data_IF_475322268856
#
_entry.id   IF_475322268856
#
_cell.length_a   1.000
_cell.length_b   1.000
_cell.length_c   1.000
_cell.angle_alpha   90.00
_cell.angle_beta   90.00
_cell.angle_gamma   90.00
#
_symmetry.space_group_name_H-M   'P 1'
#
loop_
_entity.id
_entity.type
_entity.pdbx_description
1 polymer ?
#
# COMPACT_ATOMS: atom_id res chain seq x y z
N UNK A 1 30.78 53.99 8.90
CA UNK A 1 31.59 53.26 10.42
C UNK A 1 30.25 51.91 10.26
N UNK A 2 31.24 51.07 10.29
CA UNK A 2 30.76 49.63 10.34
C UNK A 2 30.58 49.29 12.29
N UNK A 3 29.59 48.91 12.52
CA UNK A 3 29.44 48.49 13.80
C UNK A 3 30.03 47.21 14.24
N UNK A 4 30.67 47.01 15.07
CA UNK A 4 31.39 46.20 15.95
C UNK A 4 30.60 45.23 16.35
N UNK A 5 30.54 44.18 16.11
CA UNK A 5 29.88 43.09 16.74
C UNK A 5 30.35 42.55 17.95
N UNK A 6 29.91 42.42 19.20
CA UNK A 6 30.03 41.71 20.67
C UNK A 6 30.02 40.10 20.29
N UNK A 7 31.15 39.35 20.90
CA UNK A 7 30.67 37.86 20.90
C UNK A 7 29.96 37.86 21.95
N UNK A 8 28.70 37.43 21.26
CA UNK A 8 28.17 36.26 22.62
C UNK A 8 28.58 35.00 23.40
N UNK A 9 28.47 35.17 24.82
CA UNK A 9 29.13 34.01 25.65
C UNK A 9 28.46 32.48 25.01
N UNK A 10 29.59 31.57 24.63
CA UNK A 10 28.50 30.32 24.32
C UNK A 10 28.09 29.75 26.08
N UNK A 11 27.14 28.83 26.34
CA UNK A 11 26.88 28.60 27.59
C UNK A 11 27.89 26.88 27.51
N UNK A 12 28.46 26.81 28.49
CA UNK A 12 28.69 25.43 29.35
C UNK A 12 28.11 24.66 29.69
N UNK A 13 28.20 23.63 28.53
CA UNK A 13 27.44 22.03 28.47
C UNK A 13 27.69 21.44 29.61
N UNK A 14 27.61 20.71 30.65
CA UNK A 14 28.04 20.04 31.40
C UNK A 14 28.21 18.42 30.45
N UNK A 15 29.75 17.93 30.83
CA UNK A 15 30.09 16.62 30.78
C UNK A 15 28.94 15.98 30.98
N UNK A 16 28.44 14.90 30.44
CA UNK A 16 28.13 13.52 30.70
C UNK A 16 29.13 12.52 31.07
N UNK A 17 28.57 12.08 32.49
CA UNK A 17 29.50 10.81 33.10
C UNK A 17 29.80 9.85 32.10
N UNK A 18 31.17 8.66 32.24
CA UNK A 18 30.96 7.76 31.22
C UNK A 18 29.76 6.59 31.93
N UNK A 19 29.01 5.99 30.39
CA UNK A 19 27.77 5.00 30.53
C UNK A 19 29.02 4.07 31.29
N UNK A 20 28.58 3.17 31.83
CA UNK A 20 28.60 1.63 32.60
C UNK A 20 28.65 0.79 31.18
N UNK A 21 29.48 -0.27 31.33
CA UNK A 21 30.27 -1.03 30.50
C UNK A 21 28.89 -1.91 30.37
N UNK A 22 28.53 -1.95 29.12
CA UNK A 22 27.38 -2.90 28.55
C UNK A 22 27.77 -4.21 28.55
N UNK A 23 26.79 -5.05 29.22
CA UNK A 23 27.44 -6.32 29.54
C UNK A 23 27.37 -7.24 28.05
N UNK A 24 28.07 -8.22 27.86
CA UNK A 24 28.05 -8.35 26.31
C UNK A 24 27.15 -9.64 26.44
N UNK A 25 25.95 -9.64 25.79
CA UNK A 25 25.23 -11.05 25.72
C UNK A 25 25.90 -12.32 25.81
N UNK A 26 25.34 -13.57 26.13
CA UNK A 26 25.86 -15.12 26.49
C UNK A 26 25.64 -15.33 24.64
N UNK A 27 26.84 -15.90 24.11
CA UNK A 27 27.07 -16.18 22.94
C UNK A 27 26.10 -17.47 22.31
N UNK A 28 24.53 -17.33 22.17
CA UNK A 28 24.18 -18.85 22.17
C UNK A 28 24.79 -19.24 20.72
N UNK A 29 25.29 -20.89 21.45
CA UNK A 29 25.93 -21.79 20.33
C UNK A 29 24.40 -22.35 19.43
N UNK A 30 24.53 -21.67 18.71
CA UNK A 30 23.50 -22.46 17.63
C UNK A 30 23.65 -23.88 17.22
N UNK A 31 22.92 -24.94 17.67
CA UNK A 31 22.84 -26.63 17.37
C UNK A 31 23.89 -26.44 15.75
N UNK A 32 24.07 -27.90 16.02
CA UNK A 32 24.80 -28.13 14.60
C UNK A 32 23.72 -28.68 13.68
N UNK A 33 23.49 -27.83 12.99
CA UNK A 33 22.47 -27.84 11.15
C UNK A 33 23.04 -29.47 10.64
N UNK A 34 22.16 -29.92 10.92
CA UNK A 34 22.05 -31.16 10.32
C UNK A 34 21.86 -31.41 8.74
N UNK A 35 23.03 -31.74 8.30
CA UNK A 35 23.41 -31.62 6.73
C UNK A 35 22.39 -32.11 5.95
N UNK A 36 21.44 -31.15 5.48
CA UNK A 36 20.29 -32.13 4.63
C UNK A 36 21.12 -32.37 3.00
N UNK A 37 21.74 -33.35 2.55
CA UNK A 37 22.42 -33.60 1.18
C UNK A 37 21.36 -32.92 0.07
N UNK A 38 22.16 -31.34 0.01
CA UNK A 38 22.09 -30.55 -1.39
C UNK A 38 22.49 -31.28 -2.91
N UNK A 39 21.75 -31.10 -3.79
CA UNK A 39 21.94 -31.79 -5.19
C UNK A 39 23.19 -30.82 -5.57
N UNK A 40 24.40 -31.55 -5.09
CA UNK A 40 25.44 -31.06 -5.65
C UNK A 40 25.80 -30.69 -7.19
N UNK A 41 25.87 -29.44 -7.65
CA UNK A 41 26.86 -29.47 -9.16
C UNK A 41 27.87 -29.28 -8.77
N UNK A 42 28.96 -30.14 -9.34
CA UNK A 42 30.06 -31.03 -9.64
C UNK A 42 31.16 -29.70 -9.75
N UNK A 43 31.07 -28.49 -9.07
CA UNK A 43 31.65 -27.33 -9.34
C UNK A 43 32.82 -27.23 -8.25
N UNK A 44 33.93 -27.70 -8.84
CA UNK A 44 35.74 -28.01 -7.77
C UNK A 44 35.37 -26.94 -6.59
N UNK A 45 35.60 -27.73 -4.93
CA UNK A 45 35.33 -26.80 -3.65
C UNK A 45 35.93 -25.91 -3.49
N UNK A 46 37.86 -26.23 -5.00
CA UNK A 46 38.72 -25.51 -4.38
C UNK A 46 38.95 -24.19 -5.84
N UNK A 47 40.05 -23.51 -5.91
CA UNK A 47 40.94 -23.46 -7.13
C UNK A 47 41.79 -24.50 -7.52
N UNK A 48 42.45 -24.62 -8.57
CA UNK A 48 43.22 -25.27 -9.31
C UNK A 48 44.70 -24.55 -9.21
N UNK A 49 45.83 -25.42 -8.22
CA UNK A 49 46.70 -25.16 -7.91
C UNK A 49 47.56 -24.55 -9.42
N UNK A 50 48.80 -23.61 -9.10
CA UNK A 50 48.94 -22.43 -9.76
C UNK A 50 48.76 -21.58 -10.80
N UNK A 51 48.02 -21.65 -10.43
CA UNK A 51 47.09 -19.70 -11.09
C UNK A 51 47.54 -18.72 -10.32
N UNK A 52 47.70 -17.94 -11.28
CA UNK A 52 47.92 -16.75 -11.01
C UNK A 52 47.07 -15.41 -10.41
N UNK A 53 47.34 -14.26 -9.74
CA UNK A 53 46.08 -13.62 -9.57
C UNK A 53 45.36 -13.50 -9.93
N UNK A 54 45.33 -13.00 -11.54
CA UNK A 54 44.16 -12.71 -12.22
C UNK A 54 43.26 -14.23 -12.86
N UNK A 55 44.16 -14.88 -12.55
CA UNK A 55 43.45 -16.86 -12.98
C UNK A 55 42.46 -17.08 -11.76
N UNK A 56 43.03 -16.71 -10.51
CA UNK A 56 42.49 -16.90 -9.51
C UNK A 56 40.88 -16.12 -9.56
N UNK A 57 41.17 -14.96 -9.39
CA UNK A 57 40.22 -13.67 -9.73
C UNK A 57 38.96 -14.18 -10.34
N UNK A 58 39.27 -14.96 -11.43
CA UNK A 58 38.42 -14.92 -12.87
C UNK A 58 37.25 -16.43 -12.34
N UNK A 59 38.42 -17.35 -11.69
CA UNK A 59 37.66 -18.24 -11.23
C UNK A 59 36.92 -18.09 -10.14
N UNK A 60 37.32 -17.52 -9.40
CA UNK A 60 36.22 -16.78 -8.18
C UNK A 60 34.92 -16.43 -8.48
N UNK A 61 34.99 -15.59 -9.73
CA UNK A 61 33.77 -14.97 -10.57
C UNK A 61 33.29 -16.19 -11.05
N UNK A 62 33.53 -16.63 -11.61
CA UNK A 62 32.89 -17.78 -11.97
C UNK A 62 32.23 -19.27 -11.17
N UNK A 63 32.49 -19.61 -9.69
CA UNK A 63 32.04 -19.28 -8.84
C UNK A 63 31.12 -19.09 -8.01
N UNK A 64 31.39 -18.01 -8.18
CA UNK A 64 29.99 -16.79 -7.73
C UNK A 64 29.02 -17.00 -8.44
N UNK A 65 28.80 -17.04 -10.31
CA UNK A 65 28.10 -16.83 -11.51
C UNK A 65 27.48 -18.26 -11.56
N UNK A 66 28.07 -19.19 -11.18
CA UNK A 66 27.69 -20.79 -10.78
C UNK A 66 26.81 -20.92 -9.80
N UNK A 67 27.19 -20.41 -8.81
CA UNK A 67 26.18 -20.66 -7.33
C UNK A 67 25.28 -19.39 -7.78
N UNK A 68 25.09 -18.01 -8.21
CA UNK A 68 24.28 -17.61 -8.70
C UNK A 68 23.34 -17.85 -9.24
N UNK A 69 23.66 -18.85 -10.64
CA UNK A 69 22.39 -19.44 -11.42
C UNK A 69 21.76 -20.72 -10.87
N UNK A 70 22.33 -21.31 -9.37
CA UNK A 70 22.23 -22.57 -8.46
C UNK A 70 21.02 -21.64 -7.71
N UNK A 71 21.36 -20.67 -7.24
CA UNK A 71 20.24 -20.10 -6.32
C UNK A 71 19.09 -19.64 -7.67
N UNK A 72 19.19 -18.95 -8.24
CA UNK A 72 18.64 -18.71 -9.36
C UNK A 72 17.23 -19.94 -9.84
N UNK A 73 18.02 -20.75 -10.26
CA UNK A 73 17.03 -21.92 -10.74
C UNK A 73 16.11 -22.74 -9.58
N UNK A 74 16.60 -22.50 -8.20
CA UNK A 74 16.41 -23.22 -6.53
C UNK A 74 15.19 -22.39 -6.18
N UNK A 75 15.25 -21.32 -6.23
CA UNK A 75 14.10 -20.17 -5.82
C UNK A 75 12.91 -20.49 -5.99
N UNK A 76 12.48 -21.15 -7.03
CA UNK A 76 11.01 -21.36 -7.40
C UNK A 76 10.79 -22.78 -7.13
N UNK A 77 11.15 -23.90 -7.00
CA UNK A 77 11.53 -24.83 -6.48
C UNK A 77 11.36 -24.81 -4.80
N UNK A 78 12.30 -23.97 -4.14
CA UNK A 78 12.17 -23.44 -2.72
C UNK A 78 11.06 -22.98 -2.41
N UNK A 79 10.45 -21.99 -3.39
CA UNK A 79 8.98 -21.34 -2.97
C UNK A 79 7.47 -22.23 -3.11
N UNK A 80 7.97 -23.18 -3.97
CA UNK A 80 7.00 -24.32 -4.78
C UNK A 80 6.71 -25.26 -2.93
N UNK A 81 7.71 -25.76 -2.48
CA UNK A 81 8.06 -26.46 -1.25
C UNK A 81 7.70 -25.53 -0.16
N UNK A 82 7.55 -24.25 -0.18
CA UNK A 82 6.76 -23.88 1.19
C UNK A 82 5.44 -23.59 0.92
N UNK A 83 5.16 -23.63 -0.36
CA UNK A 83 3.37 -23.65 -0.39
C UNK A 83 2.84 -24.96 0.14
N UNK A 84 3.97 -25.98 -0.15
CA UNK A 84 3.25 -27.58 0.46
C UNK A 84 3.09 -27.60 1.80
N UNK A 85 4.43 -27.00 2.17
CA UNK A 85 5.08 -26.93 3.85
C UNK A 85 4.49 -25.94 4.46
N UNK A 86 3.71 -25.09 4.00
CA UNK A 86 2.66 -23.93 4.75
C UNK A 86 1.01 -24.80 4.92
N UNK A 87 0.61 -25.62 3.95
CA UNK A 87 -0.32 -26.49 4.00
C UNK A 87 -0.19 -27.41 5.20
N UNK A 88 0.85 -27.78 5.39
CA UNK A 88 1.56 -28.61 6.87
C UNK A 88 1.39 -27.89 7.84
N UNK A 89 1.43 -26.60 7.95
CA UNK A 89 2.35 -25.92 9.08
C UNK A 89 1.13 -25.75 10.37
N UNK A 90 -0.41 -26.80 10.59
CA UNK A 90 -0.73 -27.16 11.89
C UNK A 90 0.07 -28.54 12.36
N UNK A 91 0.32 -29.12 11.79
CA UNK A 91 1.17 -30.45 11.91
C UNK A 91 2.35 -30.11 12.64
N UNK A 92 2.80 -28.90 12.47
CA UNK A 92 4.42 -28.38 12.45
C UNK A 92 4.36 -27.52 13.73
N UNK A 93 2.92 -27.20 14.15
CA UNK A 93 2.43 -26.49 15.34
C UNK A 93 2.94 -24.37 14.85
N UNK A 94 3.21 -24.50 13.86
CA UNK A 94 3.26 -23.23 13.10
C UNK A 94 1.67 -22.60 12.43
N UNK A 95 1.50 -21.09 12.66
CA UNK A 95 0.16 -20.73 12.59
C UNK A 95 0.61 -19.48 11.25
N UNK A 96 1.59 -18.95 11.28
CA UNK A 96 1.91 -18.73 10.13
C UNK A 96 3.53 -18.61 9.21
N UNK A 97 4.26 -18.40 8.09
CA UNK A 97 4.93 -18.58 7.58
C UNK A 97 6.67 -18.47 8.26
N UNK A 98 5.88 -17.35 9.51
CA UNK A 98 6.99 -16.38 9.98
C UNK A 98 7.43 -17.79 11.59
N UNK A 99 6.34 -17.86 11.92
CA UNK A 99 6.37 -19.38 12.90
C UNK A 99 7.15 -20.20 12.33
N UNK A 100 6.50 -20.87 11.01
CA UNK A 100 7.24 -22.17 10.13
C UNK A 100 8.57 -21.71 9.93
N UNK A 101 9.25 -20.68 9.60
CA UNK A 101 10.31 -20.12 9.21
C UNK A 101 11.14 -21.04 10.89
N UNK A 102 10.89 -20.10 11.92
CA UNK A 102 11.56 -20.26 13.06
C UNK A 102 12.04 -21.76 13.54
N UNK A 103 10.38 -22.73 13.46
CA UNK A 103 10.56 -23.67 14.25
C UNK A 103 11.13 -24.77 13.50
N UNK A 104 11.07 -24.72 11.93
CA UNK A 104 11.93 -26.02 11.63
C UNK A 104 13.07 -25.82 10.63
N UNK A 105 13.58 -24.19 11.02
CA UNK A 105 15.03 -24.06 10.61
C UNK A 105 15.16 -23.92 9.18
N UNK A 106 15.01 -23.23 8.86
CA UNK A 106 15.06 -23.45 6.87
C UNK A 106 15.88 -22.82 6.39
N UNK A 107 16.78 -21.92 7.15
CA UNK A 107 18.14 -21.59 7.09
C UNK A 107 17.43 -19.70 6.43
N UNK A 108 16.72 -19.84 6.42
CA UNK A 108 16.41 -18.74 5.28
C UNK A 108 15.33 -17.65 6.20
N UNK A 109 15.64 -16.13 6.24
CA UNK A 109 14.71 -15.49 6.77
C UNK A 109 13.04 -15.55 6.45
N UNK A 110 12.03 -15.24 7.07
CA UNK A 110 10.98 -15.32 6.47
C UNK A 110 10.37 -14.16 5.39
N UNK A 111 11.41 -12.99 5.30
CA UNK A 111 11.14 -12.09 4.39
C UNK A 111 11.36 -12.76 2.83
N UNK A 112 12.66 -13.32 2.74
CA UNK A 112 12.97 -14.64 1.98
C UNK A 112 11.98 -15.68 1.49
N UNK A 113 11.74 -16.66 2.56
CA UNK A 113 10.68 -17.37 2.23
C UNK A 113 9.15 -16.78 1.59
N UNK A 114 8.64 -15.71 2.18
CA UNK A 114 7.64 -14.61 1.80
C UNK A 114 7.75 -14.29 0.11
N UNK A 115 9.01 -13.64 -0.34
CA UNK A 115 9.55 -13.29 -1.71
C UNK A 115 9.40 -14.93 -2.63
N UNK A 116 9.97 -15.78 -1.90
CA UNK A 116 9.91 -17.15 -2.99
C UNK A 116 8.43 -17.57 -2.33
N UNK A 117 7.74 -17.76 -1.87
CA UNK A 117 6.22 -18.17 -2.06
C UNK A 117 5.30 -17.26 -3.17
N UNK A 118 5.36 -15.76 -3.29
CA UNK A 118 4.91 -15.01 -3.46
C UNK A 118 5.04 -15.14 -4.82
N UNK A 119 6.42 -15.65 -5.45
CA UNK A 119 6.83 -15.47 -7.07
C UNK A 119 6.30 -17.26 -7.03
N UNK A 120 6.52 -17.88 -6.62
CA UNK A 120 5.96 -19.28 -7.33
C UNK A 120 4.27 -19.35 -7.06
N UNK A 121 3.64 -18.90 -6.32
CA UNK A 121 2.34 -18.82 -6.52
C UNK A 121 1.47 -17.68 -7.53
N UNK A 122 2.83 -16.66 -8.49
CA UNK A 122 2.20 -15.74 -9.05
C UNK A 122 2.76 -15.98 -10.75
N UNK A 123 3.57 -16.97 -10.77
CA UNK A 123 4.14 -16.91 -12.11
C UNK A 123 4.61 -18.18 -12.41
N UNK A 124 4.80 -19.56 -13.34
CA UNK A 124 5.46 -20.78 -13.96
C UNK A 124 6.75 -20.49 -14.13
N UNK A 125 6.89 -21.55 -13.82
CA UNK A 125 8.77 -21.74 -13.53
C UNK A 125 9.27 -21.55 -13.73
N UNK A 126 9.22 -21.28 -15.11
CA UNK A 126 10.17 -21.18 -16.47
C UNK A 126 10.09 -19.69 -16.82
N UNK A 127 8.66 -19.24 -16.93
CA UNK A 127 8.74 -17.52 -16.40
C UNK A 127 9.69 -17.15 -15.33
N UNK A 128 9.01 -17.61 -13.94
CA UNK A 128 10.25 -17.37 -13.19
C UNK A 128 11.50 -17.31 -13.30
N UNK A 129 12.00 -18.41 -13.73
CA UNK A 129 13.54 -18.53 -13.84
C UNK A 129 13.80 -17.46 -15.14
N UNK A 130 13.36 -17.03 -16.20
CA UNK A 130 14.10 -16.24 -16.96
C UNK A 130 13.65 -15.15 -16.75
N UNK A 131 12.84 -14.34 -16.02
CA UNK A 131 12.60 -13.06 -15.21
C UNK A 131 13.24 -12.68 -13.93
N UNK A 132 13.85 -13.96 -13.46
CA UNK A 132 14.67 -13.66 -12.07
C UNK A 132 13.70 -13.13 -10.95
N UNK A 133 13.94 -14.02 -10.07
CA UNK A 133 13.31 -13.49 -8.47
C UNK A 133 13.05 -12.07 -8.67
N UNK A 134 14.02 -10.87 -8.13
CA UNK A 134 13.56 -9.53 -7.71
C UNK A 134 12.44 -9.05 -8.70
N UNK A 135 12.43 -9.05 -9.68
CA UNK A 135 12.08 -8.26 -10.60
C UNK A 135 10.65 -9.53 -10.65
N UNK A 136 10.50 -10.47 -10.44
CA UNK A 136 8.70 -11.48 -10.07
C UNK A 136 8.43 -10.70 -8.68
N UNK A 137 8.90 -10.48 -7.70
CA UNK A 137 8.57 -10.25 -6.58
C UNK A 137 7.99 -8.68 -6.66
N UNK A 138 8.76 -7.90 -7.33
CA UNK A 138 8.52 -6.25 -7.65
C UNK A 138 7.30 -6.51 -8.53
N UNK A 139 7.16 -7.11 -9.30
CA UNK A 139 5.69 -7.41 -10.01
C UNK A 139 4.67 -7.65 -9.14
N UNK A 140 4.89 -8.51 -8.46
CA UNK A 140 4.04 -8.70 -7.63
C UNK A 140 3.32 -7.74 -6.80
N UNK A 141 4.12 -7.03 -6.24
CA UNK A 141 4.30 -5.95 -5.34
C UNK A 141 3.18 -4.54 -6.10
N UNK A 142 4.06 -4.59 -7.46
CA UNK A 142 3.21 -3.49 -8.33
C UNK A 142 1.78 -4.31 -8.85
N UNK A 143 1.36 -5.20 -9.14
CA UNK A 143 -0.16 -5.42 -9.12
C UNK A 143 -0.81 -5.88 -8.04
N UNK A 144 -0.11 -5.12 -7.15
CA UNK A 144 -1.20 -5.57 -5.73
C UNK A 144 -1.26 -3.90 -5.71
N UNK A 145 -0.24 -2.69 -5.72
CA UNK A 145 -0.12 -1.62 -5.64
C UNK A 145 -1.31 -0.82 -6.88
N UNK A 146 -1.78 -1.33 -8.08
CA UNK A 146 -2.30 -1.00 -8.84
C UNK A 146 -3.99 -1.34 -8.62
N UNK A 147 -4.27 -2.83 -7.65
CA UNK A 147 -5.48 -2.78 -7.25
C UNK A 147 -5.62 -4.21 -7.72
N UNK A 148 -4.51 -5.43 -8.60
CA UNK A 148 -4.74 -6.30 -9.44
C UNK A 148 -3.61 -7.46 -8.88
N UNK A 149 -4.37 -7.82 -7.26
CA UNK A 149 -3.24 -8.93 -7.03
C UNK A 149 -3.49 -10.30 -7.89
N UNK A 150 -2.44 -10.85 -7.90
CA UNK A 150 -2.98 -12.24 -8.59
C UNK A 150 -2.29 -11.99 -10.01
N UNK A 151 -3.05 -10.99 -10.79
CA UNK A 151 -2.12 -10.82 -12.03
C UNK A 151 -0.52 -10.44 -12.38
N UNK A 152 0.03 -10.48 -11.82
CA UNK A 152 1.79 -10.21 -11.77
C UNK A 152 1.88 -10.96 -13.19
N UNK A 153 1.94 -11.84 -13.56
CA UNK A 153 2.58 -12.77 -14.42
C UNK A 153 1.31 -12.41 -15.82
N UNK A 154 0.78 -12.08 -15.55
CA UNK A 154 -0.72 -11.54 -17.03
C UNK A 154 -0.03 -9.98 -17.17
N UNK A 155 0.34 -9.22 -16.39
CA UNK A 155 0.90 -7.70 -16.65
C UNK A 155 2.41 -8.25 -17.22
N UNK A 156 3.34 -9.26 -16.67
CA UNK A 156 4.79 -9.12 -17.66
C UNK A 156 4.59 -10.24 -18.97
N UNK A 157 3.47 -10.51 -19.33
CA UNK A 157 2.84 -11.54 -20.49
C UNK A 157 2.86 -10.29 -21.43
N UNK A 158 1.84 -9.74 -21.05
CA UNK A 158 1.19 -8.70 -22.17
C UNK A 158 1.91 -7.37 -22.30
N UNK A 159 3.37 -7.15 -21.82
CA UNK A 159 3.69 -6.31 -21.19
C UNK A 159 3.55 -4.77 -21.18
N UNK A 160 2.81 -4.70 -20.39
CA UNK A 160 1.62 -4.03 -20.20
C UNK A 160 2.46 -2.51 -19.56
N UNK A 161 2.29 -0.92 -19.93
CA UNK A 161 2.45 -0.09 -19.36
C UNK A 161 2.71 0.03 -17.91
N UNK A 162 3.58 0.75 -17.44
CA UNK A 162 4.14 0.87 -15.58
C UNK A 162 3.34 2.08 -15.21
N UNK A 163 2.42 1.94 -14.96
CA UNK A 163 1.75 3.06 -14.04
C UNK A 163 2.54 3.71 -13.28
N UNK A 164 2.60 5.35 -12.96
CA UNK A 164 3.40 5.93 -12.34
C UNK A 164 5.05 5.72 -12.57
N UNK A 165 5.34 5.42 -14.02
CA UNK A 165 6.54 5.33 -14.64
C UNK A 165 6.00 5.70 -15.94
N UNK A 166 6.69 7.18 -16.22
CA UNK A 166 6.35 7.59 -18.00
C UNK A 166 7.02 6.65 -18.85
N UNK A 167 6.40 6.11 -19.71
CA UNK A 167 6.98 5.05 -21.25
C UNK A 167 7.43 3.79 -20.99
N UNK A 168 7.43 3.46 -19.27
CA UNK A 168 8.07 2.06 -19.17
C UNK A 168 7.16 0.83 -19.21
N UNK A 169 7.42 -0.44 -19.82
CA UNK A 169 7.17 -1.32 -20.10
C UNK A 169 7.56 -2.42 -19.10
N UNK A 170 6.70 -3.36 -18.75
CA UNK A 170 7.11 -4.08 -17.79
C UNK A 170 8.45 -5.19 -18.36
N UNK A 171 8.17 -5.69 -19.33
CA UNK A 171 8.96 -6.75 -19.99
C UNK A 171 10.39 -6.28 -19.99
N UNK A 172 11.11 -4.31 -19.86
CA UNK A 172 12.11 -3.68 -19.60
C UNK A 172 12.40 -3.13 -18.66
N UNK A 173 10.80 -3.01 -17.57
CA UNK A 173 11.25 -2.62 -16.45
C UNK A 173 12.14 -3.54 -15.27
N UNK A 174 13.08 -2.55 -14.86
CA UNK A 174 14.14 -3.51 -13.94
C UNK A 174 13.24 -3.41 -12.56
N UNK A 175 13.76 -4.46 -11.52
CA UNK A 175 13.03 -4.67 -10.05
C UNK A 175 12.67 -3.17 -9.43
N UNK A 176 13.77 -2.25 -9.77
CA UNK A 176 14.22 -0.60 -9.04
C UNK A 176 13.23 0.15 -9.52
N UNK A 177 12.87 0.06 -10.71
CA UNK A 177 12.08 0.50 -11.80
C UNK A 177 10.49 0.74 -10.93
N UNK A 178 10.49 -0.76 -11.32
CA UNK A 178 8.94 -1.12 -10.61
C UNK A 178 8.65 -0.60 -8.78
N UNK A 179 9.44 -0.57 -8.16
CA UNK A 179 9.58 -0.38 -7.11
C UNK A 179 9.12 1.30 -6.66
N UNK A 180 10.08 2.22 -7.75
CA UNK A 180 9.72 3.55 -7.78
C UNK A 180 8.26 3.79 -8.25
N UNK A 181 7.96 3.22 -9.04
CA UNK A 181 6.75 3.43 -9.49
C UNK A 181 5.29 2.80 -8.40
N UNK A 182 5.55 1.83 -7.88
CA UNK A 182 4.95 1.52 -6.42
C UNK A 182 4.67 2.59 -5.28
N UNK A 183 6.18 3.38 -5.22
CA UNK A 183 6.20 4.27 -4.21
C UNK A 183 5.68 5.86 -4.85
N UNK A 184 6.06 5.93 -6.49
CA UNK A 184 5.09 7.12 -6.43
C UNK A 184 3.34 6.82 -6.81
N UNK A 185 3.34 5.51 -7.02
CA UNK A 185 1.35 5.17 -6.34
C UNK A 185 1.28 5.33 -5.12
N UNK A 186 1.84 4.89 -4.35
CA UNK A 186 1.26 5.13 -3.39
C UNK A 186 1.36 6.51 -2.36
N UNK A 187 2.37 7.17 -3.11
CA UNK A 187 2.76 9.01 -2.49
C UNK A 187 1.67 9.48 -3.33
N UNK A 188 1.35 9.42 -5.02
CA UNK A 188 -0.47 10.01 -5.21
C UNK A 188 -1.68 9.33 -4.75
N UNK A 189 -1.77 8.25 -4.15
CA UNK A 189 -2.69 7.55 -3.56
C UNK A 189 -2.61 8.64 -2.25
N UNK A 190 -1.79 9.07 -1.08
CA UNK A 190 -1.89 9.63 -0.44
C UNK A 190 -1.80 11.18 -0.17
N UNK A 191 -1.77 11.89 -1.42
CA UNK A 191 -1.79 12.94 -1.61
C UNK A 191 -3.35 13.71 -1.91
N UNK A 192 -4.01 12.13 -2.71
CA UNK A 192 -5.34 12.10 -3.12
C UNK A 192 -6.13 11.38 -1.92
N UNK A 193 -5.90 11.23 -0.69
CA UNK A 193 -6.59 11.10 0.44
C UNK A 193 -6.75 12.57 0.68
N UNK A 194 -8.57 12.52 1.36
CA UNK A 194 -8.30 13.79 1.99
C UNK A 194 -7.89 14.11 3.52
N UNK A 195 -7.41 15.10 3.72
CA UNK A 195 -7.58 14.92 5.19
C UNK A 195 -8.14 14.04 6.23
N UNK A 196 -8.17 13.61 7.01
CA UNK A 196 -9.11 13.03 8.18
C UNK A 196 -9.65 13.79 9.24
N UNK A 197 -9.43 14.99 8.93
CA UNK A 197 -9.93 15.94 9.55
C UNK A 197 -11.30 16.44 9.22
N UNK A 198 -11.08 16.68 7.64
CA UNK A 198 -12.51 17.04 6.86
C UNK A 198 -13.17 15.81 6.73
N UNK A 199 -12.68 14.39 6.10
CA UNK A 199 -13.68 13.39 6.45
C UNK A 199 -14.25 12.86 7.50
N UNK A 200 -13.83 13.26 8.53
CA UNK A 200 -14.60 12.89 10.21
C UNK A 200 -15.86 14.41 9.93
N UNK A 201 -15.66 15.45 9.60
CA UNK A 201 -15.65 17.12 9.44
C UNK A 201 -17.20 16.22 8.29
N UNK A 202 -16.94 15.65 7.27
CA UNK A 202 -18.44 15.34 6.18
C UNK A 202 -19.09 14.40 7.08
N UNK A 203 -18.31 13.74 7.46
CA UNK A 203 -19.50 12.69 7.94
C UNK A 203 -20.13 13.02 9.48
N UNK A 204 -19.81 13.56 10.03
CA UNK A 204 -20.48 14.77 11.40
C UNK A 204 -21.25 15.39 10.78
N UNK A 205 -21.13 16.36 9.28
CA UNK A 205 -21.94 16.95 8.50
C UNK A 205 -23.10 16.07 8.02
N UNK A 206 -22.93 14.86 7.62
CA UNK A 206 -23.66 13.95 7.03
C UNK A 206 -25.06 13.51 8.11
N UNK A 207 -24.31 12.74 9.16
CA UNK A 207 -25.65 12.24 10.23
C UNK A 207 -26.14 13.74 11.00
N UNK A 208 -25.65 14.98 10.54
CA UNK A 208 -26.39 15.99 11.47
C UNK A 208 -27.53 16.16 10.73
N UNK A 209 -27.10 16.87 8.80
CA UNK A 209 -27.95 16.26 8.27
C UNK A 209 -28.81 15.26 7.86
N UNK A 210 -28.67 13.85 7.63
CA UNK A 210 -29.77 12.81 7.83
C UNK A 210 -30.79 12.58 8.93
N UNK A 211 -30.29 13.26 10.46
CA UNK A 211 -30.83 13.26 11.84
C UNK A 211 -31.79 14.32 11.51
N UNK A 212 -32.08 15.29 11.12
CA UNK A 212 -32.24 16.72 10.30
C UNK A 212 -34.12 16.37 9.27
N UNK A 213 -33.03 15.54 8.53
CA UNK A 213 -33.99 15.67 7.31
C UNK A 213 -35.10 14.17 7.99
N UNK A 214 -34.67 13.42 9.03
CA UNK A 214 -35.84 12.64 10.01
C UNK A 214 -36.47 13.42 10.68
N UNK A 215 -36.41 14.10 11.23
CA UNK A 215 -37.06 15.07 12.30
C UNK A 215 -37.87 15.74 11.29
N UNK A 216 -37.54 16.21 10.02
CA UNK A 216 -38.66 16.65 9.07
C UNK A 216 -39.79 16.04 8.79
N UNK A 217 -40.18 15.02 9.37
CA UNK A 217 -40.83 13.68 8.38
C UNK A 217 -40.55 13.34 7.15
N UNK A 218 -39.59 13.24 6.30
CA UNK A 218 -38.83 12.73 5.57
C UNK A 218 -38.47 11.48 5.28
N UNK A 219 -39.25 10.30 6.04
CA UNK A 219 -39.14 8.72 6.42
C UNK A 219 -38.44 8.16 4.93
N UNK A 220 -37.73 7.65 4.44
CA UNK A 220 -36.68 7.17 3.71
C UNK A 220 -36.34 7.98 2.48
N UNK A 221 -35.72 9.31 2.79
CA UNK A 221 -35.12 9.95 2.29
C UNK A 221 -33.79 9.51 2.31
N UNK A 222 -32.94 9.44 1.16
CA UNK A 222 -31.70 9.18 1.05
C UNK A 222 -30.33 10.11 1.01
N UNK A 223 -29.47 10.34 2.24
CA UNK A 223 -28.78 11.71 2.01
C UNK A 223 -27.32 11.52 2.15
N UNK A 224 -26.91 12.06 0.59
CA UNK A 224 -25.26 12.16 0.44
C UNK A 224 -24.46 13.87 0.08
N UNK A 225 -23.54 13.49 0.38
CA UNK A 225 -22.48 14.75 0.43
C UNK A 225 -22.46 14.37 -0.93
N UNK A 226 -22.57 16.14 -2.04
CA UNK A 226 -22.14 16.09 -3.12
C UNK A 226 -21.31 17.17 -3.36
N UNK A 227 -20.18 16.80 -4.37
CA UNK A 227 -19.74 18.56 -4.79
C UNK A 227 -20.26 18.76 -5.87
N UNK A 228 -20.49 20.24 -5.85
CA UNK A 228 -21.08 21.33 -6.64
C UNK A 228 -20.45 22.32 -6.71
N UNK A 229 -18.80 22.61 -8.07
CA UNK A 229 -18.55 23.91 -8.04
C UNK A 229 -17.04 23.58 -7.04
N UNK A 230 -16.64 22.34 -6.71
CA UNK A 230 -15.66 22.17 -5.28
C UNK A 230 -16.15 21.99 -3.60
N UNK A 231 -17.18 23.08 -3.64
CA UNK A 231 -17.96 22.83 -2.53
C UNK A 231 -18.56 21.91 -2.21
N UNK A 232 -18.82 21.07 -0.71
CA UNK A 232 -19.06 20.34 -0.42
C UNK A 232 -20.85 20.91 -0.17
N UNK A 233 -21.80 20.17 -0.58
CA UNK A 233 -23.53 20.07 -0.41
C UNK A 233 -24.08 18.79 -0.30
N UNK A 234 -25.14 19.05 0.46
CA UNK A 234 -26.10 17.59 1.31
C UNK A 234 -27.07 17.47 0.03
N UNK A 235 -27.17 16.62 -0.74
CA UNK A 235 -28.13 16.14 -1.23
C UNK A 235 -29.07 15.40 -0.77
N UNK A 236 -30.60 15.90 -1.02
CA UNK A 236 -31.25 14.65 -0.31
C UNK A 236 -32.48 14.24 -1.62
N UNK A 237 -32.26 13.03 -1.39
CA UNK A 237 -33.17 12.53 -2.19
C UNK A 237 -34.70 11.67 -1.89
N UNK A 238 -35.64 12.02 -2.53
CA UNK A 238 -36.72 11.31 -1.72
C UNK A 238 -37.67 11.00 -2.78
N UNK A 239 -38.05 9.43 -2.49
CA UNK A 239 -39.07 8.65 -3.37
C UNK A 239 -40.22 9.57 -3.69
N UNK A 240 -40.33 9.59 -5.28
CA UNK A 240 -42.23 10.24 -5.85
C UNK A 240 -43.02 10.07 -4.71
N UNK A 241 -43.07 8.92 -4.42
CA UNK A 241 -44.11 8.68 -3.51
C UNK A 241 -44.01 9.44 -1.75
N UNK A 242 -43.28 9.01 -1.65
CA UNK A 242 -42.54 10.03 -0.31
C UNK A 242 -42.56 11.39 -0.09
N UNK A 243 -42.91 12.30 -1.60
CA UNK A 243 -42.80 13.79 -2.38
C UNK A 243 -44.74 14.03 -2.26
N UNK A 244 -45.28 12.65 -2.76
CA UNK A 244 -46.73 13.45 -3.12
C UNK A 244 -47.36 12.92 -1.90
N UNK A 245 -47.08 12.00 -1.25
CA UNK A 245 -47.50 12.62 0.57
C UNK A 245 -47.36 13.57 1.24
N UNK A 246 -45.96 14.24 0.97
CA UNK A 246 -45.51 15.92 1.32
C UNK A 246 -46.06 16.59 0.85
N UNK A 247 -46.75 17.12 -0.31
CA UNK A 247 -47.27 18.05 -0.51
C UNK A 247 -48.66 18.10 0.09
N UNK A 248 -49.02 17.56 0.61
CA UNK A 248 -50.07 17.44 1.66
C UNK A 248 -49.67 18.31 2.79
N UNK A 249 -48.75 18.35 3.75
CA UNK A 249 -47.86 18.86 4.55
C UNK A 249 -46.98 19.91 4.56
N UNK A 250 -46.51 19.71 3.31
CA UNK A 250 -44.82 20.61 2.98
C UNK A 250 -45.46 22.17 2.71
N UNK A 251 -46.63 22.22 2.48
CA UNK A 251 -47.31 23.17 2.22
C UNK A 251 -46.87 24.29 3.44
N UNK A 252 -47.54 23.71 4.47
CA UNK A 252 -47.24 24.69 5.93
C UNK A 252 -46.24 25.01 6.06
N UNK A 253 -45.09 24.08 6.28
CA UNK A 253 -43.53 24.39 6.60
C UNK A 253 -42.91 25.26 6.13
N UNK A 254 -42.85 25.32 3.96
CA UNK A 254 -42.67 25.75 3.82
C UNK A 254 -42.97 27.60 3.43
N UNK A 255 -44.43 27.84 4.02
CA UNK A 255 -45.05 29.48 4.29
C UNK A 255 -44.37 29.97 5.42
N UNK A 256 -43.53 29.00 6.60
CA UNK A 256 -42.93 29.46 7.70
C UNK A 256 -41.90 30.08 7.97
N UNK A 257 -41.13 29.41 6.70
CA UNK A 257 -39.67 29.15 6.63
C UNK A 257 -39.02 29.72 5.86
N UNK A 258 -40.19 29.92 4.60
CA UNK A 258 -39.37 30.39 3.01
C UNK A 258 -39.14 31.82 3.12
N UNK A 259 -39.55 32.70 4.06
CA UNK A 259 -39.36 34.35 3.72
C UNK A 259 -38.00 34.93 4.58
N UNK A 260 -38.06 33.74 5.58
CA UNK A 260 -36.90 34.34 6.20
C UNK A 260 -35.24 33.51 5.60
N UNK A 261 -35.46 32.69 5.15
CA UNK A 261 -34.20 31.69 4.39
C UNK A 261 -34.33 32.92 2.82
N UNK A 262 -35.35 32.97 2.28
CA UNK A 262 -34.93 33.17 0.71
C UNK A 262 -34.31 34.43 1.11
N UNK A 263 -34.57 35.37 2.33
CA UNK A 263 -33.92 37.14 2.60
C UNK A 263 -32.27 36.72 2.71
N UNK A 264 -31.87 35.64 3.89
CA UNK A 264 -30.82 35.41 3.94
C UNK A 264 -30.02 34.67 2.92
N UNK A 265 -30.48 33.86 2.35
CA UNK A 265 -29.24 32.82 1.15
C UNK A 265 -30.58 33.04 0.42
N UNK A 266 -30.22 33.89 -0.56
CA UNK A 266 -31.52 33.89 -1.73
C UNK A 266 -30.67 32.94 -3.19
N UNK A 267 -29.46 32.88 -2.85
CA UNK A 267 -28.99 31.42 -4.03
C UNK A 267 -29.24 30.22 -3.85
N UNK A 268 -29.80 29.94 -2.59
CA UNK A 268 -30.35 28.23 -2.41
C UNK A 268 -32.14 28.42 -3.12
N UNK A 269 -32.35 29.33 -3.67
CA UNK A 269 -33.74 29.79 -4.30
C UNK A 269 -33.88 30.17 -5.81
N UNK A 270 -32.43 30.07 -6.08
CA UNK A 270 -32.39 30.49 -7.64
C UNK A 270 -32.84 29.25 -8.83
N UNK A 271 -32.32 28.54 -8.76
CA UNK A 271 -33.01 27.38 -9.74
C UNK A 271 -34.63 27.41 -9.32
N UNK A 272 -35.51 27.57 -8.12
CA UNK A 272 -36.63 27.17 -7.79
C UNK A 272 -37.75 28.24 -9.07
N UNK A 273 -36.88 29.30 -8.38
CA UNK A 273 -37.20 30.89 -9.20
C UNK A 273 -36.91 31.07 -10.49
N UNK A 274 -35.97 30.18 -11.09
CA UNK A 274 -35.76 30.02 -12.56
C UNK A 274 -36.94 28.62 -13.22
N UNK A 275 -37.41 27.82 -12.31
CA UNK A 275 -38.34 26.72 -12.44
C UNK A 275 -39.55 27.35 -12.81
N UNK A 276 -39.81 28.63 -12.06
CA UNK A 276 -40.96 29.87 -12.02
C UNK A 276 -41.99 29.58 -11.13
N UNK A 277 -41.18 28.95 -9.94
CA UNK A 277 -41.78 29.38 -8.84
C UNK A 277 -41.61 29.90 -8.38
N UNK A 278 -43.59 30.78 -7.60
CA UNK A 278 -43.43 31.94 -7.08
C UNK A 278 -43.34 31.66 -5.34
N UNK A 279 -42.87 32.26 -4.52
CA UNK A 279 -42.40 31.88 -2.84
C UNK A 279 -43.50 33.21 -2.57
N UNK A 280 -45.18 32.79 -2.55
CA UNK A 280 -45.79 33.17 -1.79
C UNK A 280 -45.89 33.66 -0.24
N UNK A 281 -45.23 34.37 0.36
CA UNK A 281 -45.77 34.88 1.93
C UNK A 281 -46.77 36.09 1.88
N UNK A 282 -47.79 35.27 2.59
CA UNK A 282 -48.91 35.97 3.50
C UNK A 282 -48.10 36.68 4.85
N UNK A 283 -48.47 37.62 4.97
CA UNK A 283 -48.05 38.57 5.84
C UNK A 283 -48.30 38.29 7.26
#
# INVERSE_FOLDING_TARGET
MPGRRVPVPRPLVPRLGSAPARAVPPRVTRPPTTALLAPTLDAPASPPPGLDSKQLAAWHVAQIHAHEELRARSFYDTGHHLIELLALRSQLGAKDIKELCSKVDLGMSHMTANKYLQVARSFDRETAVETGIEKCYALTVYAKAIGRPGDAAAILARDEVVRGARGLRTKTASASKLYAAVRALKEAARVNREPTEIQAARERTAKATAAWVKKLGFRGAHTEVVRRGGEPRVAIYISLETAERLESRVLGAVARLGPRLARTQPELFAPLRAAGWRLTGSG
#
